data_IF_330329621645
#
_entry.id   IF_330329621645
#
_cell.length_a   1.000
_cell.length_b   1.000
_cell.length_c   1.000
_cell.angle_alpha   90.00
_cell.angle_beta   90.00
_cell.angle_gamma   90.00
#
_symmetry.space_group_name_H-M   'P 1'
#
loop_
_entity.id
_entity.type
_entity.pdbx_description
1 polymer ?
#
# COMPACT_ATOMS: atom_id res chain seq x y z
N UNK A 1 9.19 -15.00 25.98
CA UNK A 1 9.29 -15.12 27.24
C UNK A 1 8.57 -16.52 27.33
N UNK A 2 6.95 -16.20 26.59
CA UNK A 2 6.33 -16.98 27.02
C UNK A 2 6.67 -19.08 26.15
N UNK A 3 7.00 -18.17 24.81
CA UNK A 3 7.34 -19.92 24.21
C UNK A 3 8.57 -20.69 24.99
N UNK A 4 9.31 -20.19 25.47
CA UNK A 4 10.45 -20.69 26.45
C UNK A 4 9.83 -21.47 27.48
N UNK A 5 8.82 -21.10 28.48
CA UNK A 5 8.01 -21.65 29.17
C UNK A 5 7.23 -22.56 28.80
N UNK A 6 6.60 -22.48 27.72
CA UNK A 6 6.23 -23.65 26.87
C UNK A 6 7.14 -24.98 26.58
N UNK A 7 8.18 -24.61 25.53
CA UNK A 7 8.97 -25.51 25.36
C UNK A 7 9.46 -26.61 27.14
N UNK A 8 10.32 -25.60 27.77
CA UNK A 8 10.91 -26.38 29.51
C UNK A 8 9.53 -27.11 29.63
N UNK A 9 7.89 -26.67 29.92
CA UNK A 9 6.74 -27.53 30.18
C UNK A 9 6.61 -28.88 29.43
N UNK A 10 6.82 -28.76 28.37
CA UNK A 10 6.62 -30.03 27.42
C UNK A 10 8.08 -31.00 27.51
N UNK A 11 8.80 -31.01 28.05
CA UNK A 11 10.21 -31.64 27.88
C UNK A 11 9.76 -32.35 29.38
N UNK A 12 9.43 -31.16 30.64
CA UNK A 12 9.23 -31.88 31.73
C UNK A 12 7.72 -33.09 31.48
N UNK A 13 7.03 -32.91 31.06
CA UNK A 13 5.49 -33.42 31.04
C UNK A 13 5.71 -34.64 30.25
N UNK A 14 6.82 -34.72 29.21
CA UNK A 14 6.51 -36.01 28.44
C UNK A 14 7.27 -37.20 28.67
N UNK A 15 8.12 -36.76 29.74
CA UNK A 15 8.61 -38.27 30.51
C UNK A 15 7.81 -38.77 31.55
N UNK A 16 6.89 -38.03 32.05
CA UNK A 16 6.12 -38.14 33.42
C UNK A 16 5.10 -38.62 32.53
N UNK A 17 4.48 -38.22 31.36
CA UNK A 17 2.96 -38.76 30.66
C UNK A 17 3.89 -40.19 30.29
N UNK A 18 4.85 -40.24 29.72
CA UNK A 18 5.04 -41.45 29.17
C UNK A 18 5.16 -42.83 30.11
N UNK A 19 5.71 -42.37 31.37
CA UNK A 19 5.80 -43.06 32.26
C UNK A 19 4.68 -43.72 32.72
N UNK A 20 3.55 -43.09 33.30
CA UNK A 20 2.24 -43.26 33.76
C UNK A 20 1.42 -44.34 32.39
N UNK A 21 1.31 -43.41 31.08
CA UNK A 21 0.51 -43.98 29.92
C UNK A 21 1.05 -44.80 29.40
N UNK A 22 2.23 -45.21 29.00
CA UNK A 22 2.57 -46.10 27.99
C UNK A 22 3.49 -47.42 28.90
N UNK A 23 4.25 -46.92 29.88
CA UNK A 23 4.97 -48.53 30.64
C UNK A 23 5.62 -47.66 31.75
N UNK A 24 5.60 -48.37 33.26
CA UNK A 24 5.77 -47.92 34.39
C UNK A 24 7.41 -48.55 34.39
N UNK A 25 8.57 -47.87 33.63
CA UNK A 25 9.48 -48.48 33.68
C UNK A 25 9.93 -47.28 32.33
N UNK A 26 11.89 -47.51 32.64
CA UNK A 26 12.58 -46.82 31.84
C UNK A 26 12.12 -46.82 29.88
N UNK A 27 11.40 -47.62 29.53
CA UNK A 27 10.62 -47.63 28.17
C UNK A 27 10.04 -46.90 27.95
N UNK A 28 8.92 -46.35 29.06
CA UNK A 28 7.97 -45.13 29.09
C UNK A 28 8.18 -44.11 28.88
N UNK A 29 9.77 -43.66 29.62
CA UNK A 29 10.08 -42.43 30.02
C UNK A 29 10.86 -42.04 28.76
N UNK A 30 11.42 -43.07 27.88
CA UNK A 30 12.03 -42.80 26.51
C UNK A 30 11.01 -42.47 25.56
N UNK A 31 10.16 -43.45 25.35
CA UNK A 31 9.26 -43.06 24.71
C UNK A 31 8.30 -41.45 24.96
N UNK A 32 8.15 -41.03 26.38
CA UNK A 32 7.59 -39.80 26.59
C UNK A 32 8.52 -38.35 26.16
N UNK A 33 9.87 -38.85 26.35
CA UNK A 33 10.95 -38.13 26.05
C UNK A 33 11.16 -37.76 24.18
N UNK A 34 11.17 -38.68 23.84
CA UNK A 34 10.88 -38.91 21.91
C UNK A 34 9.83 -38.08 21.39
N UNK A 35 8.53 -38.42 22.31
CA UNK A 35 7.23 -37.44 21.88
C UNK A 35 7.37 -36.13 22.23
N UNK A 36 8.29 -35.73 23.26
CA UNK A 36 8.79 -34.36 24.13
C UNK A 36 9.49 -33.26 22.93
N UNK A 37 10.07 -34.25 22.26
CA UNK A 37 10.96 -33.54 21.42
C UNK A 37 10.69 -33.53 20.04
N UNK A 38 10.60 -34.89 19.55
CA UNK A 38 9.51 -34.56 18.16
C UNK A 38 8.26 -33.18 18.13
N UNK A 39 7.52 -32.97 19.09
CA UNK A 39 6.55 -31.68 19.37
C UNK A 39 7.47 -30.47 19.02
N UNK A 40 8.16 -30.49 19.94
CA UNK A 40 9.89 -28.92 19.95
C UNK A 40 10.23 -28.96 18.59
N UNK A 41 10.67 -30.45 17.68
CA UNK A 41 10.86 -30.37 16.38
C UNK A 41 9.87 -29.84 15.08
N UNK A 42 8.62 -29.88 15.44
CA UNK A 42 7.18 -29.96 14.75
C UNK A 42 7.37 -28.42 15.27
N UNK A 43 7.13 -28.04 16.56
CA UNK A 43 7.05 -26.09 16.43
C UNK A 43 8.15 -25.41 15.89
N UNK A 44 9.36 -26.00 16.28
CA UNK A 44 10.70 -25.67 15.20
C UNK A 44 10.40 -25.10 13.93
N UNK A 45 10.24 -26.35 12.99
CA UNK A 45 9.91 -26.33 11.44
C UNK A 45 8.66 -25.60 10.99
N UNK A 46 7.58 -25.60 12.38
CA UNK A 46 6.50 -24.24 11.84
C UNK A 46 6.86 -23.10 11.91
N UNK A 47 7.67 -23.04 12.85
CA UNK A 47 8.28 -21.16 12.74
C UNK A 47 9.13 -21.09 12.06
N UNK A 48 9.98 -21.68 11.04
CA UNK A 48 10.31 -21.27 10.04
C UNK A 48 9.79 -21.70 8.85
N UNK A 49 8.79 -22.19 8.36
CA UNK A 49 8.01 -21.83 7.46
C UNK A 49 6.93 -20.85 7.28
N UNK A 50 6.58 -20.35 6.04
CA UNK A 50 5.39 -19.51 5.97
C UNK A 50 4.16 -20.00 6.16
N UNK A 51 3.23 -19.22 6.61
CA UNK A 51 1.67 -20.06 6.89
C UNK A 51 0.90 -20.43 6.11
N UNK A 52 1.49 -20.16 4.60
CA UNK A 52 1.04 -19.85 3.01
C UNK A 52 1.57 -21.33 2.73
N UNK A 53 2.62 -21.71 2.71
CA UNK A 53 3.63 -22.68 2.25
C UNK A 53 2.89 -24.11 3.47
N UNK A 54 2.73 -23.98 4.31
CA UNK A 54 2.05 -24.96 5.60
C UNK A 54 0.50 -25.11 4.55
N UNK A 55 -0.48 -24.39 4.43
CA UNK A 55 -1.75 -24.52 3.23
C UNK A 55 -1.60 -25.05 2.23
N UNK A 56 -0.74 -24.70 1.65
CA UNK A 56 -0.40 -24.71 0.23
C UNK A 56 -0.35 -27.04 0.30
N UNK A 57 0.79 -27.19 0.91
CA UNK A 57 1.06 -28.65 1.22
C UNK A 57 0.20 -29.26 1.84
N UNK A 58 -1.10 -29.24 2.72
CA UNK A 58 -2.30 -29.50 3.20
C UNK A 58 -3.05 -30.09 1.93
N UNK A 59 -3.40 -28.59 0.92
CA UNK A 59 -4.46 -28.85 -0.08
C UNK A 59 -3.82 -29.51 -0.80
N UNK A 60 -2.48 -29.76 -1.44
CA UNK A 60 -1.60 -30.53 -2.25
C UNK A 60 -2.01 -32.29 -1.74
N UNK A 61 -0.97 -32.33 -0.43
CA UNK A 61 -1.65 -33.76 -0.35
C UNK A 61 -3.27 -34.09 -0.37
N UNK A 62 -3.96 -33.28 0.24
CA UNK A 62 -5.75 -33.56 0.33
C UNK A 62 -6.06 -33.85 -1.45
N UNK A 63 -5.64 -33.23 -2.66
CA UNK A 63 -5.54 -33.23 -3.57
C UNK A 63 -4.94 -34.34 -4.14
N UNK A 64 -3.76 -35.12 -3.59
CA UNK A 64 -3.53 -36.46 -4.14
C UNK A 64 -3.77 -37.55 -3.87
N UNK A 65 -4.12 -37.29 -2.35
CA UNK A 65 -5.01 -38.40 -1.87
C UNK A 65 -6.56 -38.76 -2.18
N UNK A 66 -7.33 -37.64 -2.99
CA UNK A 66 -8.22 -37.59 -3.85
C UNK A 66 -7.76 -38.47 -4.93
N UNK A 67 -7.03 -37.78 -5.99
CA UNK A 67 -6.62 -38.16 -7.05
C UNK A 67 -6.62 -39.81 -6.74
N UNK A 68 -5.86 -40.52 -5.98
CA UNK A 68 -5.00 -41.84 -5.82
C UNK A 68 -6.90 -42.44 -5.82
N UNK A 69 -7.93 -41.89 -4.51
CA UNK A 69 -8.88 -42.49 -4.53
C UNK A 69 -9.80 -42.53 -5.91
N UNK A 70 -9.43 -41.92 -6.64
CA UNK A 70 -10.58 -41.61 -8.08
C UNK A 70 -9.61 -42.91 -8.49
N UNK A 71 -8.38 -42.96 -8.92
CA UNK A 71 -7.42 -44.38 -9.32
C UNK A 71 -7.75 -45.80 -8.74
N UNK A 72 -8.35 -45.50 -7.41
CA UNK A 72 -8.62 -46.79 -6.99
C UNK A 72 -9.35 -47.11 -8.07
N UNK A 73 -10.88 -46.60 -8.01
CA UNK A 73 -12.12 -46.88 -8.60
C UNK A 73 -11.75 -47.09 -9.77
N UNK A 74 -11.21 -46.41 -10.58
CA UNK A 74 -11.08 -46.83 -11.92
C UNK A 74 -10.49 -48.27 -11.87
N UNK A 75 -9.41 -48.72 -11.22
CA UNK A 75 -8.73 -49.74 -11.46
C UNK A 75 -9.59 -50.92 -10.95
N UNK A 76 -10.49 -50.73 -10.18
CA UNK A 76 -11.35 -51.88 -9.87
C UNK A 76 -12.23 -52.29 -10.61
N UNK A 77 -13.02 -51.15 -11.28
CA UNK A 77 -13.91 -51.27 -12.61
C UNK A 77 -13.46 -51.73 -13.72
N UNK A 78 -12.45 -51.42 -14.03
CA UNK A 78 -11.54 -51.55 -15.23
C UNK A 78 -10.81 -52.79 -15.63
N UNK A 79 -9.79 -53.05 -14.46
CA UNK A 79 -9.20 -54.12 -14.76
C UNK A 79 -9.18 -55.76 -14.34
N UNK A 80 -8.72 -56.41 -14.69
CA UNK A 80 -8.54 -57.87 -14.45
C UNK A 80 -8.46 -58.14 -12.79
N UNK A 81 -9.06 -59.23 -12.01
CA UNK A 81 -8.65 -59.78 -10.74
C UNK A 81 -7.31 -59.35 -9.82
N UNK A 82 -6.12 -59.70 -11.24
CA UNK A 82 -4.66 -59.84 -10.91
C UNK A 82 -4.11 -58.73 -10.75
N UNK A 83 -4.63 -57.87 -11.50
CA UNK A 83 -3.99 -56.21 -11.92
C UNK A 83 -5.11 -55.57 -10.02
N UNK A 84 -5.78 -55.99 -9.72
CA UNK A 84 -6.28 -55.12 -8.29
C UNK A 84 -5.54 -55.79 -7.58
N UNK A 85 -5.17 -57.24 -7.22
CA UNK A 85 -4.39 -57.41 -6.34
C UNK A 85 -2.53 -56.90 -6.14
N UNK A 86 -2.39 -56.94 -7.62
CA UNK A 86 -0.91 -56.03 -7.03
C UNK A 86 -1.37 -54.17 -6.59
N UNK A 87 -2.32 -53.79 -7.26
CA UNK A 87 -2.87 -52.53 -6.95
C UNK A 87 -2.72 -52.46 -5.29
N UNK A 88 -3.76 -52.98 -4.84
CA UNK A 88 -3.77 -53.02 -3.34
C UNK A 88 -2.61 -53.50 -2.90
N UNK A 89 -1.30 -54.66 -3.05
CA UNK A 89 -0.50 -54.83 -2.73
C UNK A 89 0.29 -53.43 -2.37
N UNK A 90 0.64 -52.66 -3.54
CA UNK A 90 1.34 -51.46 -3.50
C UNK A 90 0.62 -50.34 -3.13
N UNK A 91 -1.13 -50.13 -2.74
CA UNK A 91 -2.13 -49.20 -2.31
C UNK A 91 -1.16 -47.88 -1.52
N UNK A 92 -0.44 -48.46 0.16
CA UNK A 92 -0.02 -47.39 0.86
C UNK A 92 1.31 -46.85 -0.07
N UNK A 93 2.08 -47.10 -0.85
CA UNK A 93 3.01 -46.66 -1.72
C UNK A 93 2.97 -46.16 -2.48
N UNK A 94 1.94 -46.29 -2.81
CA UNK A 94 0.89 -45.09 -3.98
C UNK A 94 0.36 -43.86 -3.36
N UNK A 95 -0.34 -44.17 -2.44
CA UNK A 95 -0.37 -43.07 -1.41
C UNK A 95 0.05 -42.40 -1.01
N UNK A 96 1.31 -42.83 -0.53
CA UNK A 96 2.74 -41.75 0.49
C UNK A 96 2.95 -41.62 -0.98
N UNK A 97 3.62 -42.01 -2.00
CA UNK A 97 4.25 -40.83 -3.63
C UNK A 97 3.39 -40.02 -3.95
N UNK A 98 2.10 -40.49 -4.11
CA UNK A 98 0.98 -39.56 -4.78
C UNK A 98 0.43 -38.08 -3.74
N UNK A 99 0.64 -38.55 -2.98
CA UNK A 99 0.73 -37.40 -1.11
C UNK A 99 1.85 -36.54 -1.60
N UNK A 100 3.05 -36.84 -1.46
CA UNK A 100 4.18 -36.28 -1.73
C UNK A 100 4.43 -35.40 -2.71
N UNK A 101 4.17 -36.34 -3.80
CA UNK A 101 3.96 -35.19 -5.32
C UNK A 101 3.17 -34.05 -5.52
N UNK A 102 1.94 -34.47 -4.59
CA UNK A 102 0.82 -33.47 -4.31
C UNK A 102 1.50 -32.27 -3.56
N UNK A 103 1.88 -32.39 -2.86
CA UNK A 103 2.38 -31.36 -1.92
C UNK A 103 3.47 -30.42 -2.52
N UNK A 104 4.39 -31.33 -2.81
CA UNK A 104 5.66 -31.06 -3.70
C UNK A 104 5.16 -29.86 -4.94
N UNK A 105 4.02 -30.45 -5.79
CA UNK A 105 3.25 -29.55 -6.93
C UNK A 105 2.98 -28.19 -6.43
N UNK A 106 1.87 -28.54 -5.29
CA UNK A 106 1.51 -27.51 -4.79
C UNK A 106 2.93 -26.64 -3.92
N UNK A 107 3.17 -26.53 -3.20
CA UNK A 107 4.26 -25.46 -2.66
C UNK A 107 4.85 -25.10 -3.51
N UNK A 108 5.94 -26.19 -4.37
CA UNK A 108 7.00 -25.28 -5.82
C UNK A 108 6.30 -24.37 -7.09
N UNK A 109 4.83 -25.18 -6.85
CA UNK A 109 3.67 -24.70 -8.14
C UNK A 109 3.18 -23.10 -7.67
N UNK A 110 2.95 -23.04 -6.30
CA UNK A 110 1.88 -22.07 -6.12
C UNK A 110 2.72 -20.73 -6.52
N UNK A 111 3.61 -20.23 -6.82
CA UNK A 111 4.15 -19.12 -7.24
C UNK A 111 3.65 -18.99 -8.77
N UNK A 112 3.89 -19.80 -9.44
CA UNK A 112 3.41 -19.48 -11.03
C UNK A 112 1.87 -19.76 -10.92
N UNK A 113 1.02 -20.06 -9.78
CA UNK A 113 -0.22 -19.66 -9.93
C UNK A 113 -1.02 -18.34 -10.23
N UNK A 114 -0.22 -17.09 -10.22
CA UNK A 114 -0.26 -15.59 -10.72
C UNK A 114 -0.16 -15.80 -11.70
N UNK A 115 0.47 -16.68 -12.84
CA UNK A 115 0.35 -16.55 -14.04
C UNK A 115 -1.21 -16.73 -14.77
N UNK A 116 -1.68 -17.66 -14.19
CA UNK A 116 -3.27 -17.82 -14.55
C UNK A 116 -3.97 -17.07 -14.34
N UNK A 117 -3.87 -16.32 -13.11
CA UNK A 117 -4.59 -15.41 -12.22
C UNK A 117 -5.12 -14.19 -12.95
N UNK A 118 -5.00 -13.82 -14.28
CA UNK A 118 -5.03 -12.64 -15.00
C UNK A 118 -6.72 -12.29 -15.06
N UNK A 119 -7.64 -13.20 -14.98
CA UNK A 119 -8.93 -12.96 -15.37
C UNK A 119 -9.70 -13.67 -14.17
N UNK A 120 -9.53 -14.05 -13.06
CA UNK A 120 -11.08 -14.92 -12.33
C UNK A 120 -10.18 -14.48 -11.11
N UNK A 121 -10.63 -13.17 -10.53
CA UNK A 121 -9.79 -12.67 -9.15
C UNK A 121 -10.62 -13.55 -8.06
N UNK A 122 -10.55 -14.74 -7.56
CA UNK A 122 -10.50 -14.91 -6.02
C UNK A 122 -9.45 -15.16 -5.54
N UNK A 123 -9.17 -15.00 -4.08
CA UNK A 123 -8.64 -15.18 -2.96
C UNK A 123 -6.73 -14.87 -3.52
N UNK A 124 -6.85 -13.39 -2.51
CA UNK A 124 -5.58 -13.23 -1.74
C UNK A 124 -3.99 -13.42 -1.95
N UNK A 125 -3.66 -12.68 -2.49
CA UNK A 125 -2.27 -11.94 -2.22
C UNK A 125 -2.69 -10.61 -2.11
N UNK A 126 -2.15 -10.11 -0.90
CA UNK A 126 -1.47 -8.91 -0.36
C UNK A 126 -1.74 -7.30 -1.54
N UNK A 127 -3.00 -7.28 -2.48
CA UNK A 127 -3.04 -5.82 -2.63
C UNK A 127 -3.31 -5.64 -1.47
N UNK A 128 -2.85 -3.96 -0.70
CA UNK A 128 -3.63 -3.52 -0.32
C UNK A 128 -4.73 -2.99 -1.00
N UNK A 129 -5.50 -2.92 -0.28
CA UNK A 129 -6.86 -1.70 -1.14
C UNK A 129 -6.42 -0.87 -1.42
N UNK A 130 -5.99 -0.23 -2.30
CA UNK A 130 -5.76 1.18 -2.60
C UNK A 130 -5.10 1.71 -1.35
N UNK A 131 -3.92 1.02 -1.50
CA UNK A 131 -2.68 1.86 -0.79
C UNK A 131 -2.20 2.93 -1.65
N UNK A 132 -1.67 3.96 -1.12
CA UNK A 132 -0.60 5.03 -1.61
C UNK A 132 1.15 5.22 -1.11
N UNK A 133 1.86 5.05 -1.92
CA UNK A 133 2.85 5.09 -1.58
C UNK A 133 3.74 6.21 -1.74
N UNK A 134 4.33 6.98 -0.40
CA UNK A 134 4.58 8.52 -0.05
C UNK A 134 5.84 8.37 -0.69
N UNK A 135 5.98 9.52 -1.25
CA UNK A 135 7.65 10.02 -1.40
C UNK A 135 7.71 11.34 -0.50
N UNK A 136 9.56 11.79 -0.01
CA UNK A 136 10.01 12.20 0.75
C UNK A 136 9.04 13.65 0.26
N UNK A 137 9.25 14.43 -0.66
CA UNK A 137 9.46 15.52 -0.87
C UNK A 137 7.56 15.78 -0.68
N UNK A 138 6.48 14.75 -0.39
CA UNK A 138 5.51 15.19 -0.35
C UNK A 138 5.16 15.09 1.57
N UNK A 139 6.43 14.58 1.98
CA UNK A 139 5.96 14.70 3.44
C UNK A 139 6.58 15.67 3.98
N UNK A 140 8.11 16.43 3.18
CA UNK A 140 8.66 17.83 3.86
C UNK A 140 7.36 18.73 3.56
N UNK A 141 6.67 18.43 2.24
CA UNK A 141 5.82 19.60 1.95
C UNK A 141 4.50 20.44 3.06
N UNK A 142 4.25 19.35 3.88
CA UNK A 142 3.68 19.74 5.68
C UNK A 142 2.07 20.17 4.94
N UNK A 143 1.25 19.95 3.48
CA UNK A 143 0.52 20.44 3.33
C UNK A 143 -0.45 18.67 3.38
N UNK A 144 0.31 17.71 3.20
CA UNK A 144 -0.43 16.48 3.22
C UNK A 144 -0.98 16.22 4.62
N UNK A 145 -0.74 16.27 5.76
CA UNK A 145 -1.47 16.73 7.03
C UNK A 145 -2.68 16.58 7.12
N UNK A 146 -2.90 18.19 6.50
CA UNK A 146 -4.47 18.59 6.07
C UNK A 146 -5.21 17.79 5.03
N UNK A 147 -4.55 17.50 4.14
CA UNK A 147 -5.22 16.79 2.99
C UNK A 147 -5.73 15.08 3.52
N UNK A 148 -4.85 15.02 4.73
CA UNK A 148 -5.04 13.55 5.12
C UNK A 148 -6.73 13.92 6.24
N UNK A 149 -6.48 14.79 6.86
CA UNK A 149 -7.49 15.29 7.66
C UNK A 149 -8.69 15.70 7.10
N UNK A 150 -9.15 16.21 5.91
CA UNK A 150 -9.99 16.31 5.19
C UNK A 150 -10.08 15.50 4.31
N UNK A 151 -9.96 13.85 3.90
CA UNK A 151 -10.10 12.78 3.85
C UNK A 151 -9.94 12.67 2.49
N UNK A 152 -9.38 13.32 2.19
CA UNK A 152 -8.99 13.15 0.82
C UNK A 152 -7.56 12.01 0.04
N UNK A 153 -6.77 11.76 1.07
CA UNK A 153 -6.05 10.24 1.29
C UNK A 153 -7.09 9.11 1.31
N UNK A 154 -6.22 8.08 0.96
CA UNK A 154 -6.48 6.44 0.84
C UNK A 154 -5.83 5.63 2.23
N UNK A 155 -7.27 5.28 2.74
CA UNK A 155 -6.80 4.15 3.85
C UNK A 155 -6.05 3.99 4.58
N UNK A 156 -4.81 3.51 3.65
CA UNK A 156 -3.61 3.26 4.11
C UNK A 156 -2.32 4.42 2.88
N UNK A 157 -1.71 4.87 3.66
CA UNK A 157 -0.19 5.32 3.52
C UNK A 157 0.89 4.32 3.51
N UNK A 158 1.39 4.14 2.53
CA UNK A 158 2.63 3.20 2.70
C UNK A 158 3.96 3.91 2.56
N UNK A 159 4.57 3.62 3.39
CA UNK A 159 6.42 4.92 3.93
C UNK A 159 7.66 3.99 3.55
N UNK A 160 8.04 4.04 2.43
CA UNK A 160 9.46 2.72 2.47
C UNK A 160 10.17 3.34 3.72
N UNK A 161 11.13 2.15 3.39
CA UNK A 161 12.45 2.31 4.58
C UNK A 161 13.26 3.49 4.58
N UNK A 162 13.77 3.17 2.66
CA UNK A 162 14.68 4.08 2.32
C UNK A 162 14.69 5.64 2.25
N UNK A 163 12.40 5.90 1.97
CA UNK A 163 12.51 7.24 2.36
C UNK A 163 12.94 7.96 3.87
N UNK A 164 12.57 6.91 5.08
CA UNK A 164 12.80 7.24 6.30
C UNK A 164 14.07 7.80 6.27
N UNK A 165 15.67 6.97 6.00
CA UNK A 165 16.68 7.13 5.99
C UNK A 165 17.09 8.24 4.96
N UNK A 166 16.16 8.93 4.13
CA UNK A 166 16.65 9.79 3.25
C UNK A 166 16.07 11.38 4.20
N UNK A 167 15.00 11.23 5.14
CA UNK A 167 14.67 11.70 5.79
C UNK A 167 15.88 12.32 6.95
N UNK A 168 16.23 11.07 7.53
CA UNK A 168 17.01 11.22 8.35
C UNK A 168 18.16 11.62 8.10
N UNK A 169 19.01 11.41 7.13
CA UNK A 169 20.19 11.62 6.17
C UNK A 169 20.11 13.14 6.24
N UNK A 170 18.65 13.92 5.51
CA UNK A 170 18.51 15.09 5.49
C UNK A 170 18.51 16.01 7.28
N UNK A 171 18.26 15.51 7.98
CA UNK A 171 18.07 15.82 9.30
C UNK A 171 19.18 15.99 9.88
N UNK A 172 20.15 15.13 9.41
CA UNK A 172 21.56 15.05 10.49
C UNK A 172 22.14 15.86 9.23
N UNK A 173 22.08 16.81 8.57
CA UNK A 173 22.77 17.36 7.57
C UNK A 173 23.01 18.87 8.40
N UNK A 174 24.62 19.12 8.29
CA UNK A 174 25.15 20.20 8.32
C UNK A 174 24.21 21.91 7.94
N UNK A 175 23.75 21.82 6.63
CA UNK A 175 22.93 23.08 6.28
C UNK A 175 21.53 22.88 6.84
N UNK A 176 21.44 23.94 7.75
CA UNK A 176 20.26 24.49 8.10
C UNK A 176 18.75 24.03 7.21
N UNK A 177 18.78 24.84 6.75
CA UNK A 177 17.66 24.02 5.34
C UNK A 177 17.33 22.72 5.42
N UNK A 178 18.18 21.86 4.67
CA UNK A 178 18.30 20.67 4.75
C UNK A 178 17.15 19.99 6.09
N UNK A 179 18.46 20.57 7.08
CA UNK A 179 17.90 19.71 8.30
C UNK A 179 16.72 19.28 8.96
N UNK A 180 16.27 21.52 8.51
CA UNK A 180 14.79 21.68 8.96
C UNK A 180 13.89 20.65 8.18
N UNK A 181 14.10 20.90 6.79
CA UNK A 181 13.57 19.79 6.04
C UNK A 181 13.15 18.35 6.21
N UNK A 182 14.61 17.77 6.72
CA UNK A 182 13.86 16.41 7.01
C UNK A 182 13.36 16.15 8.56
N UNK A 183 13.80 17.35 9.39
CA UNK A 183 12.74 17.04 10.93
C UNK A 183 10.94 17.60 10.49
N UNK A 184 11.00 17.85 9.39
CA UNK A 184 9.41 18.57 9.33
C UNK A 184 9.01 17.02 8.56
N UNK A 185 9.61 15.98 7.88
CA UNK A 185 9.25 15.34 6.97
C UNK A 185 9.18 14.30 7.99
N UNK A 186 10.27 13.93 8.73
CA UNK A 186 9.79 13.02 10.28
C UNK A 186 8.58 13.71 10.95
N UNK A 187 8.30 14.74 11.58
CA UNK A 187 7.10 15.23 11.91
C UNK A 187 5.95 14.58 11.63
N UNK A 188 5.91 14.94 10.36
CA UNK A 188 4.85 14.58 9.05
C UNK A 188 4.19 13.11 8.92
N UNK A 189 5.44 12.22 9.22
CA UNK A 189 5.08 11.00 9.76
C UNK A 189 4.44 10.58 10.73
N UNK A 190 5.25 10.93 12.10
CA UNK A 190 4.55 10.71 13.04
C UNK A 190 3.17 11.52 13.39
N UNK A 191 3.02 12.42 12.90
CA UNK A 191 1.59 13.15 12.83
C UNK A 191 0.47 12.17 12.22
N UNK A 192 0.94 11.54 10.77
CA UNK A 192 -0.07 10.54 10.25
C UNK A 192 0.06 9.18 11.08
N UNK A 193 0.75 8.96 11.81
CA UNK A 193 0.61 7.43 12.92
C UNK A 193 0.03 7.80 13.70
N UNK A 194 -0.45 9.02 14.20
CA UNK A 194 -1.64 8.67 15.08
C UNK A 194 -2.93 8.72 14.55
N UNK A 195 -3.78 8.06 15.29
CA UNK A 195 -4.74 7.52 15.11
C UNK A 195 -6.40 8.52 14.29
N UNK A 196 -5.68 9.65 15.22
CA UNK A 196 -6.95 10.95 14.81
C UNK A 196 -6.17 11.46 13.23
N UNK A 197 -5.24 10.88 12.51
CA UNK A 197 -5.14 11.34 11.16
C UNK A 197 -6.43 11.24 10.28
N UNK A 198 -7.07 10.03 10.29
CA UNK A 198 -8.12 9.49 9.02
C UNK A 198 -7.26 8.66 8.39
N UNK A 199 -5.36 7.92 8.38
CA UNK A 199 -4.82 7.23 7.70
C UNK A 199 -4.45 6.69 8.63
N UNK A 200 -4.26 4.96 7.41
CA UNK A 200 -3.53 4.11 8.84
C UNK A 200 -1.94 3.99 7.75
N UNK A 201 -0.72 4.56 8.70
CA UNK A 201 0.41 4.29 7.82
C UNK A 201 1.21 3.16 8.40
N UNK A 202 2.09 2.52 7.66
CA UNK A 202 2.41 1.44 7.46
C UNK A 202 3.67 1.80 6.55
N UNK A 203 4.66 1.18 7.65
CA UNK A 203 6.51 1.64 7.19
C UNK A 203 6.47 0.02 6.19
N UNK A 204 7.11 0.26 4.80
CA UNK A 204 7.64 -0.45 4.39
C UNK A 204 9.02 -0.95 4.19
N UNK A 205 9.51 -2.22 4.67
CA UNK A 205 10.76 -2.72 5.34
C UNK A 205 12.20 -3.06 3.75
N UNK A 206 11.25 -2.93 2.68
CA UNK A 206 11.84 -3.88 1.61
C UNK A 206 12.92 -2.79 0.87
N UNK A 207 13.92 -3.12 1.25
CA UNK A 207 15.13 -1.91 0.21
C UNK A 207 15.04 -2.45 -1.29
N UNK A 208 15.57 -1.42 -2.18
CA UNK A 208 15.99 -2.08 -3.69
C UNK A 208 17.36 -1.80 -3.71
N UNK A 209 18.41 -2.27 -3.53
CA UNK A 209 19.92 -2.32 -3.36
C UNK A 209 20.45 -2.37 -4.84
N UNK A 210 19.85 -3.00 -6.20
CA UNK A 210 20.22 -3.06 -7.04
C UNK A 210 19.90 -1.57 -7.90
N UNK A 211 19.30 -0.51 -7.47
CA UNK A 211 18.46 0.82 -7.84
C UNK A 211 19.33 1.77 -7.29
N UNK A 212 20.13 2.74 -8.07
CA UNK A 212 21.06 3.52 -7.63
C UNK A 212 20.27 5.38 -6.97
N UNK A 213 18.98 4.89 -7.63
CA UNK A 213 18.17 6.50 -6.82
C UNK A 213 16.86 6.13 -6.27
N UNK A 214 16.76 6.92 -5.16
CA UNK A 214 15.34 7.12 -4.22
C UNK A 214 14.18 6.85 -5.56
N UNK A 215 14.05 7.42 -6.05
CA UNK A 215 12.90 7.71 -7.56
C UNK A 215 12.56 6.28 -8.26
N UNK A 216 14.14 5.36 -8.71
CA UNK A 216 13.66 4.36 -8.90
C UNK A 216 13.34 3.39 -7.98
N UNK A 217 13.90 3.82 -7.08
CA UNK A 217 13.22 2.77 -5.63
C UNK A 217 11.86 2.96 -5.67
N UNK A 218 11.48 3.98 -5.65
CA UNK A 218 9.61 4.18 -5.35
C UNK A 218 8.97 3.88 -6.02
N UNK A 219 9.46 3.95 -7.56
CA UNK A 219 8.67 3.44 -8.71
C UNK A 219 8.43 1.82 -9.18
N UNK A 220 9.83 1.24 -8.47
CA UNK A 220 9.70 0.23 -8.06
C UNK A 220 9.00 -0.15 -6.87
N UNK A 221 8.63 -0.08 -6.13
CA UNK A 221 8.55 -0.22 -4.98
C UNK A 221 6.78 0.24 -5.27
N UNK A 222 6.01 0.74 -5.65
CA UNK A 222 4.50 1.31 -6.58
C UNK A 222 4.01 0.06 -7.34
N UNK A 223 5.75 -0.32 -8.13
CA UNK A 223 4.76 -1.57 -8.72
C UNK A 223 4.60 -2.97 -8.46
N UNK A 224 5.73 -3.75 -7.58
CA UNK A 224 5.60 -4.65 -6.58
C UNK A 224 4.65 -4.70 -5.71
N UNK A 225 3.83 -3.22 -5.32
CA UNK A 225 2.63 -3.03 -4.35
C UNK A 225 1.21 -2.61 -4.79
N UNK A 226 1.75 -2.73 -6.12
CA UNK A 226 0.43 -1.94 -7.12
C UNK A 226 -0.53 -0.66 -6.86
N UNK A 227 0.42 0.02 -5.78
CA UNK A 227 -0.01 1.28 -5.04
C UNK A 227 0.19 2.36 -6.23
N UNK A 228 -0.86 3.74 -5.84
CA UNK A 228 -0.32 4.84 -6.71
C UNK A 228 0.55 5.60 -5.81
N UNK A 229 1.28 6.28 -6.64
CA UNK A 229 2.50 7.24 -6.12
C UNK A 229 1.96 8.22 -5.84
N UNK A 230 1.96 9.38 -4.25
CA UNK A 230 1.63 10.42 -3.77
C UNK A 230 3.21 11.12 -4.02
N UNK A 231 3.46 12.10 -4.49
CA UNK A 231 4.71 12.87 -4.54
C UNK A 231 4.15 14.80 -4.99
N UNK A 232 4.59 15.36 -4.64
CA UNK A 232 5.21 16.52 -5.25
C UNK A 232 5.81 16.75 -6.22
N UNK A 233 6.71 16.03 -6.87
CA UNK A 233 7.70 16.32 -7.96
C UNK A 233 6.63 16.10 -9.11
N UNK A 234 6.46 16.66 -10.05
CA UNK A 234 6.35 16.98 -11.50
C UNK A 234 7.25 15.95 -13.01
N UNK A 235 8.00 15.54 -12.28
CA UNK A 235 9.07 14.75 -13.25
C UNK A 235 8.96 13.41 -12.76
N UNK A 236 9.19 13.15 -11.78
CA UNK A 236 8.79 11.39 -11.10
C UNK A 236 7.45 11.76 -11.23
N UNK A 237 6.16 12.31 -11.26
CA UNK A 237 4.94 11.94 -11.65
C UNK A 237 4.75 11.73 -13.14
N UNK A 238 5.12 12.25 -14.04
CA UNK A 238 5.00 12.28 -15.39
C UNK A 238 5.86 10.84 -15.96
N UNK A 239 7.17 10.27 -15.20
CA UNK A 239 8.27 9.08 -15.19
C UNK A 239 6.86 8.01 -14.61
N UNK A 240 5.80 8.35 -13.21
CA UNK A 240 5.11 7.14 -12.95
C UNK A 240 4.76 6.71 -14.01
N UNK A 241 3.72 7.87 -14.42
CA UNK A 241 2.30 7.67 -15.20
C UNK A 241 2.96 6.87 -16.74
N UNK A 242 3.47 6.98 -17.45
CA UNK A 242 4.66 6.74 -18.55
C UNK A 242 5.01 4.95 -18.30
N UNK A 243 4.98 4.96 -16.70
CA UNK A 243 5.56 3.38 -16.28
C UNK A 243 3.89 2.29 -16.00
N UNK A 244 2.47 3.31 -16.25
CA UNK A 244 1.37 3.02 -15.62
C UNK A 244 0.84 2.93 -14.20
N UNK A 245 2.04 3.57 -13.64
CA UNK A 245 1.39 3.68 -12.52
C UNK A 245 0.61 5.11 -12.08
N UNK A 246 -0.12 4.75 -11.38
CA UNK A 246 -1.50 5.91 -10.84
C UNK A 246 -0.69 7.23 -10.00
N UNK A 247 -0.96 8.47 -10.10
CA UNK A 247 -0.11 8.98 -9.10
C UNK A 247 -1.26 10.08 -8.32
N UNK A 248 -1.03 10.51 -7.29
CA UNK A 248 -1.36 11.41 -6.55
C UNK A 248 -0.57 12.67 -6.77
N UNK A 249 -0.90 13.73 -7.27
CA UNK A 249 0.08 15.02 -7.32
C UNK A 249 -0.36 15.92 -6.52
N UNK A 250 -0.28 16.68 -5.38
CA UNK A 250 -0.66 17.16 -4.24
C UNK A 250 -0.05 18.63 -5.34
N UNK A 251 0.44 18.97 -6.10
CA UNK A 251 0.64 20.72 -6.55
C UNK A 251 -0.73 20.47 -7.66
N UNK A 252 -1.05 19.52 -8.47
CA UNK A 252 -2.05 18.90 -9.19
C UNK A 252 -3.29 19.43 -8.88
N UNK A 253 -3.65 18.79 -7.48
CA UNK A 253 -4.68 19.06 -6.50
C UNK A 253 -4.97 20.42 -5.84
N UNK A 254 -3.94 20.56 -5.75
CA UNK A 254 -3.68 22.20 -5.05
C UNK A 254 -4.44 23.47 -6.36
N UNK A 255 -3.96 22.79 -7.95
CA UNK A 255 -4.29 23.53 -8.64
C UNK A 255 -5.73 23.68 -8.92
N UNK A 256 -6.15 22.13 -9.10
CA UNK A 256 -7.47 21.83 -9.41
C UNK A 256 -8.63 22.82 -8.22
N UNK A 257 -8.39 22.52 -7.08
CA UNK A 257 -9.11 23.47 -6.35
C UNK A 257 -9.29 24.94 -6.39
N UNK A 258 -8.45 25.70 -7.25
CA UNK A 258 -8.81 26.90 -7.44
C UNK A 258 -9.97 27.19 -7.82
N UNK A 259 -10.73 28.14 -7.29
CA UNK A 259 -12.35 29.01 -7.38
C UNK A 259 -12.53 28.93 -9.37
N UNK A 260 -13.49 27.76 -9.30
CA UNK A 260 -14.28 28.27 -11.21
C UNK A 260 -15.02 28.96 -11.10
N UNK A 261 -14.21 30.67 -11.48
CA UNK A 261 -14.88 31.64 -11.56
C UNK A 261 -16.02 31.79 -13.04
N UNK A 262 -16.66 31.54 -13.51
CA UNK A 262 -17.81 31.39 -14.46
C UNK A 262 -18.08 32.86 -15.16
N UNK A 263 -17.56 32.85 -16.40
CA UNK A 263 -19.01 33.92 -16.89
C UNK A 263 -20.73 34.21 -16.81
N UNK A 264 -20.75 35.58 -16.12
CA UNK A 264 -22.26 35.54 -15.81
C UNK A 264 -22.13 35.32 -14.25
N UNK A 265 -21.10 35.03 -13.15
CA UNK A 265 -21.13 34.84 -12.07
C UNK A 265 -20.83 36.35 -11.58
N UNK A 266 -21.15 36.77 -10.32
CA UNK A 266 -21.48 37.80 -9.84
C UNK A 266 -20.82 37.56 -8.66
N UNK A 267 -19.45 38.81 -8.16
CA UNK A 267 -18.78 38.66 -7.28
C UNK A 267 -18.05 39.72 -6.45
N UNK A 268 -18.03 39.65 -5.08
CA UNK A 268 -17.80 41.44 -4.63
C UNK A 268 -16.39 41.56 -4.63
N UNK A 269 -15.87 42.62 -5.71
CA UNK A 269 -13.94 42.42 -5.24
C UNK A 269 -13.82 44.01 -4.45
N UNK A 270 -12.68 44.11 -3.75
CA UNK A 270 -12.15 45.46 -3.71
C UNK A 270 -11.21 45.83 -4.74
N UNK A 271 -11.48 47.01 -5.11
CA UNK A 271 -10.71 47.76 -6.44
C UNK A 271 -9.03 48.59 -5.72
N UNK A 272 -8.35 47.79 -5.85
CA UNK A 272 -6.82 48.47 -5.65
C UNK A 272 -6.41 49.47 -6.42
N UNK A 273 -6.24 49.57 -7.55
CA UNK A 273 -5.39 50.10 -8.52
C UNK A 273 -6.06 50.57 -9.71
N UNK A 274 -5.10 51.03 -10.24
CA UNK A 274 -5.64 51.36 -12.01
C UNK A 274 -5.19 50.68 -12.94
N UNK A 275 -6.26 49.79 -13.80
CA UNK A 275 -5.91 48.97 -14.95
C UNK A 275 -4.60 49.44 -15.77
N UNK A 276 -4.64 48.68 -17.07
CA UNK A 276 -3.89 49.18 -17.98
C UNK A 276 -4.57 50.26 -19.17
N UNK A 277 -5.70 50.06 -18.91
CA UNK A 277 -6.87 50.67 -20.18
C UNK A 277 -7.65 52.17 -18.95
N UNK A 278 -7.50 53.51 -19.26
CA UNK A 278 -8.14 54.72 -18.66
C UNK A 278 -9.44 54.26 -17.59
N UNK A 279 -10.15 53.22 -17.79
CA UNK A 279 -11.66 53.52 -17.37
C UNK A 279 -11.60 51.82 -16.63
N UNK A 280 -10.81 51.19 -16.14
CA UNK A 280 -9.79 50.02 -15.82
C UNK A 280 -9.55 50.33 -13.95
N UNK A 281 -10.86 49.11 -13.36
CA UNK A 281 -9.43 49.35 -12.19
C UNK A 281 -9.41 48.18 -11.90
N UNK A 282 -8.54 47.04 -11.22
CA UNK A 282 -7.67 45.77 -10.41
C UNK A 282 -8.32 45.69 -9.41
N UNK A 283 -8.71 44.58 -8.75
CA UNK A 283 -8.47 44.08 -7.95
C UNK A 283 -7.83 42.59 -7.82
N UNK A 284 -8.03 41.82 -6.59
CA UNK A 284 -7.74 40.55 -6.47
C UNK A 284 -8.78 39.79 -6.14
N UNK A 285 -8.80 38.32 -6.18
CA UNK A 285 -9.27 37.58 -5.22
C UNK A 285 -8.05 36.74 -4.27
N UNK A 286 -9.14 36.23 -3.02
CA UNK A 286 -8.05 35.95 -1.82
C UNK A 286 -6.99 34.65 -2.43
N UNK A 287 -7.09 34.22 -3.47
CA UNK A 287 -6.33 33.40 -3.74
C UNK A 287 -4.92 34.23 -4.87
N UNK A 288 -5.42 35.36 -5.09
CA UNK A 288 -4.61 35.92 -6.15
C UNK A 288 -4.55 36.47 -7.38
N UNK A 289 -5.56 35.58 -7.67
CA UNK A 289 -6.43 35.55 -8.93
C UNK A 289 -6.82 37.24 -9.29
N UNK A 290 -6.17 37.91 -10.73
CA UNK A 290 -6.16 39.20 -10.76
C UNK A 290 -7.16 39.50 -11.33
N UNK A 291 -8.17 40.05 -10.85
CA UNK A 291 -9.70 40.77 -11.74
C UNK A 291 -9.73 42.05 -11.65
N UNK A 292 -9.50 41.88 -13.58
CA UNK A 292 -9.73 43.57 -14.40
C UNK A 292 -11.10 44.07 -14.55
N UNK A 293 -11.46 45.23 -13.55
CA UNK A 293 -13.15 45.12 -13.96
C UNK A 293 -12.90 46.71 -14.69
N UNK A 294 -13.88 46.52 -15.69
CA UNK A 294 -14.42 47.86 -17.12
C UNK A 294 -14.47 48.36 -15.87
N UNK A 295 -14.90 50.01 -16.29
CA UNK A 295 -15.88 51.13 -16.01
C UNK A 295 -15.97 51.41 -14.52
N UNK A 296 -14.61 51.11 -13.90
CA UNK A 296 -14.92 50.86 -12.58
C UNK A 296 -13.43 51.98 -11.81
N UNK A 297 -12.67 52.48 -12.58
CA UNK A 297 -11.44 53.37 -12.07
C UNK A 297 -12.17 54.01 -10.86
N UNK A 298 -13.40 54.99 -11.13
CA UNK A 298 -14.01 55.89 -9.98
C UNK A 298 -14.55 55.41 -8.72
N UNK A 299 -14.23 54.09 -8.63
CA UNK A 299 -14.40 52.94 -7.43
C UNK A 299 -13.21 52.14 -7.09
N UNK A 300 -11.97 52.74 -7.04
CA UNK A 300 -10.87 52.56 -6.42
C UNK A 300 -10.74 53.03 -4.79
N UNK A 301 -10.42 51.87 -3.94
CA UNK A 301 -10.65 52.01 -2.97
C UNK A 301 -11.99 51.49 -2.06
N UNK A 302 -12.70 50.94 -2.93
CA UNK A 302 -14.33 50.32 -2.52
C UNK A 302 -14.24 49.20 -2.92
N UNK A 303 -15.08 48.38 -2.40
CA UNK A 303 -15.92 47.07 -2.27
C UNK A 303 -16.80 47.12 -3.01
N UNK A 304 -17.11 46.41 -4.94
CA UNK A 304 -18.03 46.54 -5.28
C UNK A 304 -18.13 45.28 -6.41
N UNK A 305 -19.50 45.00 -6.23
CA UNK A 305 -20.25 43.51 -6.80
C UNK A 305 -20.05 43.95 -8.43
N UNK A 306 -19.27 42.64 -8.47
CA UNK A 306 -18.91 42.59 -10.53
C UNK A 306 -19.22 41.38 -10.97
N UNK A 307 -19.99 41.65 -12.12
CA UNK A 307 -20.39 40.57 -13.25
C UNK A 307 -18.90 40.13 -13.92
N UNK A 308 -18.54 39.03 -13.99
CA UNK A 308 -17.24 38.28 -14.46
C UNK A 308 -17.67 37.82 -16.35
N UNK A 309 -17.44 38.60 -16.96
CA UNK A 309 -17.48 38.80 -18.54
C UNK A 309 -16.68 37.29 -18.70
N UNK A 310 -15.49 37.56 -19.10
CA UNK A 310 -14.49 36.35 -19.33
C UNK A 310 -13.22 36.36 -18.75
N UNK A 311 -12.68 34.86 -18.56
CA UNK A 311 -10.85 34.67 -18.29
C UNK A 311 -9.94 34.43 -19.05
N UNK A 312 -8.58 35.13 -19.18
CA UNK A 312 -7.75 34.62 -19.74
C UNK A 312 -6.75 33.73 -18.95
N UNK A 313 -6.09 32.96 -19.11
CA UNK A 313 -5.15 32.30 -18.88
C UNK A 313 -3.61 32.74 -19.58
N UNK A 314 -3.16 33.36 -18.71
CA UNK A 314 -1.13 33.70 -19.35
C UNK A 314 -0.26 32.66 -18.15
N UNK A 315 1.14 33.19 -19.21
CA UNK A 315 2.26 32.07 -18.14
C UNK A 315 2.26 32.87 -16.40
N UNK A 316 1.80 33.90 -16.32
CA UNK A 316 1.75 34.41 -15.21
C UNK A 316 1.14 34.01 -14.21
N UNK A 317 -0.07 33.73 -14.52
CA UNK A 317 -1.46 33.27 -14.00
C UNK A 317 -2.84 33.16 -14.67
N UNK A 318 -3.66 33.25 -13.83
CA UNK A 318 -5.37 33.47 -14.53
C UNK A 318 -5.52 34.69 -14.01
N UNK A 319 -6.00 35.30 -15.20
CA UNK A 319 -6.43 37.02 -15.17
C UNK A 319 -8.04 37.21 -15.35
N UNK A 320 -9.10 37.58 -14.84
CA UNK A 320 -10.49 37.55 -15.04
C UNK A 320 -10.89 39.33 -15.76
N UNK A 321 -11.54 38.84 -16.60
CA UNK A 321 -12.37 40.51 -16.71
C UNK A 321 -13.49 40.35 -16.28
N UNK A 322 -13.87 41.27 -15.66
CA UNK A 322 -15.25 41.83 -15.45
C UNK A 322 -15.94 42.93 -15.76
N UNK A 323 -17.01 43.33 -15.31
CA UNK A 323 -17.55 44.73 -15.83
C UNK A 323 -18.74 45.10 -13.94
N UNK A 324 -18.67 46.32 -14.16
CA UNK A 324 -19.90 46.64 -12.61
C UNK A 324 -21.37 45.75 -12.80
N UNK A 325 -21.42 44.88 -11.62
CA UNK A 325 -22.85 44.45 -12.30
C UNK A 325 -23.85 45.61 -11.52
N UNK A 326 -24.13 46.20 -12.62
CA UNK A 326 -25.19 47.32 -12.55
C UNK A 326 -26.97 46.56 -12.53
N UNK A 327 -26.96 45.68 -12.12
CA UNK A 327 -28.38 45.23 -11.60
C UNK A 327 -28.88 46.98 -10.63
N UNK A 328 -29.81 47.12 -11.09
CA UNK A 328 -30.22 48.50 -10.86
C UNK A 328 -31.03 48.23 -9.45
N UNK A 329 -30.46 49.88 -8.91
CA UNK A 329 -31.37 49.98 -7.83
C UNK A 329 -33.09 49.85 -7.93
#
# INVERSE_FOLDING_TARGET
MFMWFARTFIIILGPIIGYFSVSQGPKGILIGTGAAVLVIFIEWVLEQVPLDDIIAAGMGIVIGLIAVKAMDYIVIVTFSDKAIDIWEQYSLLIKLTASYTGMLIAVKKKGEMYLLDQNLSFTSKRLLPESTTVDSCILIDGRLVDIAKAGFLSRMAVVPRFVINELQTLADSSDDSKRTRGKRGLQTIAFLEKEDSGVRVKIYEKDYPALATTDEKLLKCCADLRSKLMTSDTNLAKVAEIRGIGVLNVNLLAKSLKPVVLPGEALDVFLLKEGKEQRQAVGYLDDGTMIVVDNARRFIGQKKKIIVVSFLQTDAGRMIFAKLDNDRE
#
